data_IF_998171051787
#
_entry.id   IF_998171051787
#
_cell.length_a   1.000
_cell.length_b   1.000
_cell.length_c   1.000
_cell.angle_alpha   90.00
_cell.angle_beta   90.00
_cell.angle_gamma   90.00
#
_symmetry.space_group_name_H-M   'P 1'
#
loop_
_entity.id
_entity.type
_entity.pdbx_description
1 polymer ?
#
# COMPACT_ATOMS: atom_id res chain seq x y z
N UNK A 1 0.87 0.80 -7.62
CA UNK A 1 0.76 1.85 -6.86
C UNK A 1 0.36 2.87 -7.47
N UNK A 2 1.29 3.44 -8.39
CA UNK A 2 1.11 4.46 -8.76
C UNK A 2 -0.20 5.03 -9.87
N UNK A 3 -0.42 3.83 -10.49
CA UNK A 3 -1.81 4.04 -11.08
C UNK A 3 -3.10 4.25 -9.97
N UNK A 4 -3.07 3.96 -9.09
CA UNK A 4 -4.32 4.17 -8.14
C UNK A 4 -3.86 5.31 -7.30
N UNK A 5 -2.25 6.21 -6.99
CA UNK A 5 -2.58 7.16 -6.62
C UNK A 5 -2.61 8.31 -7.69
N UNK A 6 -2.25 8.37 -9.08
CA UNK A 6 -2.66 9.45 -9.80
C UNK A 6 -4.38 9.34 -9.66
N UNK A 7 -5.11 8.06 -9.79
CA UNK A 7 -6.35 8.23 -9.95
C UNK A 7 -6.78 8.62 -8.23
N UNK A 8 -6.33 8.87 -7.64
CA UNK A 8 -6.76 9.22 -6.52
C UNK A 8 -6.60 10.73 -6.42
N UNK A 9 -5.05 11.07 -6.84
CA UNK A 9 -5.04 12.27 -7.07
C UNK A 9 -5.97 13.55 -7.60
N UNK A 10 -6.08 12.79 -8.95
CA UNK A 10 -7.56 12.65 -10.11
C UNK A 10 -8.77 13.13 -9.70
N UNK A 11 -9.45 12.07 -8.56
CA UNK A 11 -10.65 12.13 -8.14
C UNK A 11 -10.30 13.92 -7.00
N UNK A 12 -9.72 13.93 -6.45
CA UNK A 12 -9.35 15.40 -6.04
C UNK A 12 -8.92 16.55 -6.41
N UNK A 13 -8.78 16.20 -7.97
CA UNK A 13 -8.94 17.68 -8.94
C UNK A 13 -7.70 17.92 -9.34
N UNK A 14 -6.55 16.93 -9.22
CA UNK A 14 -5.52 17.68 -9.26
C UNK A 14 -4.35 16.37 -10.37
N UNK A 15 -3.46 16.99 -10.77
CA UNK A 15 -2.37 16.35 -10.98
C UNK A 15 -0.69 16.05 -10.43
N UNK A 16 -0.24 14.93 -9.89
CA UNK A 16 0.61 15.00 -8.68
C UNK A 16 1.87 15.64 -9.52
N UNK A 17 2.39 16.69 -8.80
CA UNK A 17 4.26 16.63 -9.42
C UNK A 17 4.95 16.30 -9.11
N UNK A 18 5.65 15.18 -9.74
CA UNK A 18 7.07 14.05 -9.24
C UNK A 18 8.15 14.33 -9.30
N UNK A 19 8.53 14.63 -8.50
CA UNK A 19 9.98 14.82 -8.32
C UNK A 19 10.20 13.86 -8.49
N UNK A 20 10.67 12.65 -7.39
CA UNK A 20 11.30 11.46 -7.14
C UNK A 20 10.15 10.37 -7.29
N UNK A 21 10.69 9.00 -7.87
CA UNK A 21 9.73 7.81 -8.15
C UNK A 21 10.51 6.96 -7.41
N UNK A 22 9.90 5.49 -6.98
CA UNK A 22 10.80 4.50 -6.33
C UNK A 22 9.66 3.37 -5.94
N UNK A 23 10.38 1.95 -6.45
CA UNK A 23 9.32 0.97 -6.21
C UNK A 23 9.29 0.17 -5.19
N UNK A 24 9.62 0.76 -3.91
CA UNK A 24 9.51 0.35 -2.51
C UNK A 24 9.16 1.38 -1.31
N UNK A 25 8.47 1.09 -0.65
CA UNK A 25 8.02 1.71 0.30
C UNK A 25 9.18 2.36 1.19
N UNK A 26 9.95 1.08 1.57
CA UNK A 26 11.17 1.92 2.17
C UNK A 26 12.12 3.18 1.96
N UNK A 27 12.22 2.52 0.62
CA UNK A 27 13.17 3.90 -0.44
C UNK A 27 12.50 5.12 -0.45
N UNK A 28 11.34 5.36 -0.61
CA UNK A 28 10.87 6.24 -0.68
C UNK A 28 10.31 7.18 0.58
N UNK A 29 10.58 6.54 1.98
CA UNK A 29 10.11 6.94 2.91
C UNK A 29 11.55 7.56 3.52
N UNK A 30 12.98 7.19 3.18
CA UNK A 30 14.23 7.49 3.50
C UNK A 30 14.02 9.29 2.48
N UNK A 31 13.52 9.16 1.83
CA UNK A 31 13.60 10.14 0.84
C UNK A 31 12.91 11.64 1.50
N UNK A 32 11.90 11.11 1.81
CA UNK A 32 10.45 12.14 3.08
C UNK A 32 11.23 12.26 3.99
N UNK A 33 12.12 11.63 4.77
CA UNK A 33 12.89 11.54 6.04
C UNK A 33 13.83 12.75 6.06
N UNK A 34 14.44 12.29 4.35
CA UNK A 34 15.90 13.57 4.50
C UNK A 34 14.79 14.63 3.61
N UNK A 35 13.63 15.17 3.82
CA UNK A 35 12.97 16.53 3.30
C UNK A 35 13.10 16.81 2.13
N UNK A 36 13.02 15.85 1.22
CA UNK A 36 12.84 15.75 -0.10
C UNK A 36 11.62 15.90 -0.53
N UNK A 37 10.33 15.93 0.34
CA UNK A 37 9.24 16.32 -0.16
C UNK A 37 8.00 15.18 0.60
N UNK A 38 6.90 14.93 0.05
CA UNK A 38 5.80 13.92 0.57
C UNK A 38 5.44 12.81 -0.31
N UNK A 39 4.62 11.79 0.47
CA UNK A 39 4.56 10.84 -0.02
C UNK A 39 3.18 10.00 -0.30
N UNK A 40 2.54 9.50 -0.75
CA UNK A 40 1.57 8.58 -0.57
C UNK A 40 1.38 7.06 -0.66
N UNK A 41 1.76 6.04 0.42
CA UNK A 41 1.68 4.90 0.95
C UNK A 41 0.79 4.79 1.68
N UNK A 42 0.79 3.13 1.63
CA UNK A 42 -0.16 2.29 2.56
C UNK A 42 -0.01 2.43 3.48
N UNK A 43 -0.58 1.67 4.79
CA UNK A 43 -0.09 2.05 6.57
C UNK A 43 0.98 0.83 6.09
N UNK A 44 2.05 0.68 6.77
CA UNK A 44 3.23 -0.11 6.51
C UNK A 44 4.17 0.22 8.19
N UNK A 45 4.06 -1.38 8.88
CA UNK A 45 4.89 -1.52 9.88
C UNK A 45 6.52 -2.07 9.74
N UNK A 46 6.94 -0.65 9.80
CA UNK A 46 8.62 -0.87 9.39
C UNK A 46 9.10 0.34 8.93
N UNK A 47 8.35 1.08 8.92
CA UNK A 47 9.30 2.65 8.56
C UNK A 47 8.92 3.37 10.01
N UNK A 48 10.68 4.04 9.86
CA UNK A 48 10.89 4.80 10.95
C UNK A 48 10.15 5.77 11.17
N UNK A 49 9.23 6.48 12.12
CA UNK A 49 8.39 7.56 12.08
C UNK A 49 9.16 8.36 12.83
N UNK A 50 10.64 8.40 13.35
CA UNK A 50 11.11 9.27 14.29
C UNK A 50 10.93 10.98 13.38
N UNK A 51 11.65 10.36 12.44
CA UNK A 51 11.35 11.65 11.39
C UNK A 51 10.14 11.89 10.53
N UNK A 52 9.45 11.31 10.64
CA UNK A 52 8.29 11.43 9.57
C UNK A 52 6.86 11.57 10.10
N UNK A 53 6.05 12.15 9.95
CA UNK A 53 4.95 12.58 9.97
C UNK A 53 3.87 11.84 9.36
N UNK A 54 2.79 10.94 9.84
CA UNK A 54 2.05 10.21 9.11
C UNK A 54 0.71 10.95 9.01
N UNK A 55 -0.32 11.44 7.49
CA UNK A 55 -1.21 12.16 7.77
C UNK A 55 -2.18 11.02 7.03
N UNK A 56 -2.99 11.07 8.20
CA UNK A 56 -4.26 10.23 7.74
C UNK A 56 -4.90 10.82 6.07
N UNK A 57 -5.22 10.31 5.11
CA UNK A 57 -5.81 11.15 3.35
C UNK A 57 -7.61 10.92 4.22
N UNK A 58 -7.90 11.85 4.41
CA UNK A 58 -9.82 11.86 4.89
C UNK A 58 -10.46 11.94 3.54
N UNK A 59 -10.25 12.44 2.20
CA UNK A 59 -11.20 12.20 1.10
C UNK A 59 -9.65 12.52 -0.22
N UNK A 60 -10.18 11.74 -1.08
CA UNK A 60 -10.77 10.82 -1.29
C UNK A 60 -10.83 9.52 -0.36
N UNK A 61 -11.73 8.72 -0.66
CA UNK A 61 -11.62 6.84 0.27
C UNK A 61 -10.37 6.83 0.13
N UNK A 62 -9.19 6.79 0.37
CA UNK A 62 -7.47 6.21 -0.34
C UNK A 62 -7.60 4.55 0.56
N UNK A 63 -8.55 3.59 -0.27
CA UNK A 63 -8.83 1.94 0.04
C UNK A 63 -8.38 0.87 -0.55
N UNK A 64 -7.47 0.18 -0.59
CA UNK A 64 -7.08 -0.77 -1.03
C UNK A 64 -7.43 -2.52 -0.63
N UNK A 65 -8.23 -3.26 -1.31
CA UNK A 65 -8.73 -3.99 -0.95
C UNK A 65 -7.78 -5.20 -0.98
N UNK A 66 -7.33 -6.36 -0.33
CA UNK A 66 -6.32 -7.27 -0.37
C UNK A 66 -6.45 -8.22 -0.46
N UNK A 67 -6.76 -9.65 -1.26
CA UNK A 67 -7.46 -11.09 -1.55
C UNK A 67 -6.72 -11.72 -1.23
N UNK A 68 -6.57 -12.98 -1.27
CA UNK A 68 -5.89 -14.34 -1.62
C UNK A 68 -6.76 -14.91 -2.50
N UNK A 69 -6.26 -15.38 -4.03
CA UNK A 69 -6.76 -15.77 -5.33
C UNK A 69 -5.95 -17.41 -5.32
N UNK A 70 -6.84 -18.29 -5.93
CA UNK A 70 -6.56 -19.42 -6.25
C UNK A 70 -7.20 -19.82 -7.58
N UNK A 71 -6.82 -21.01 -8.56
CA UNK A 71 -7.45 -21.17 -9.04
C UNK A 71 -8.89 -22.79 -9.03
N UNK A 72 -9.80 -22.65 -9.48
CA UNK A 72 -10.69 -22.68 -9.13
C UNK A 72 -10.76 -24.47 -9.15
N UNK A 73 -10.59 -24.62 -10.44
CA UNK A 73 -10.33 -26.36 -11.26
C UNK A 73 -9.36 -27.03 -10.60
N UNK A 74 -7.93 -26.34 -9.56
CA UNK A 74 -7.39 -26.77 -9.02
C UNK A 74 -7.37 -27.06 -7.53
N UNK A 75 -7.26 -28.87 -7.20
CA UNK A 75 -7.37 -28.75 -5.52
C UNK A 75 -6.17 -28.43 -5.25
N UNK A 76 -5.89 -27.09 -4.39
CA UNK A 76 -5.08 -26.72 -3.13
C UNK A 76 -4.14 -27.88 -2.81
N UNK A 77 -2.89 -28.04 -2.64
CA UNK A 77 -2.23 -28.66 -2.03
C UNK A 77 -2.63 -28.59 -0.19
N UNK A 78 -2.66 -29.64 0.64
CA UNK A 78 -2.66 -29.83 1.93
C UNK A 78 -2.26 -28.46 2.54
N UNK A 79 -0.73 -27.80 2.38
CA UNK A 79 0.11 -27.19 2.87
C UNK A 79 -0.71 -25.70 2.66
N UNK A 80 -1.69 -25.62 1.38
CA UNK A 80 -2.11 -24.24 0.77
C UNK A 80 -3.19 -24.26 1.26
N UNK A 81 -3.96 -25.04 1.40
CA UNK A 81 -4.88 -25.36 2.27
C UNK A 81 -5.05 -24.76 4.03
N UNK A 82 -3.81 -25.16 4.22
CA UNK A 82 -3.27 -24.95 6.03
C UNK A 82 -3.36 -23.25 5.76
N UNK A 83 -2.63 -22.96 4.86
CA UNK A 83 -1.88 -21.28 4.45
C UNK A 83 -3.20 -20.11 4.59
N UNK A 84 -4.27 -20.97 2.95
CA UNK A 84 -5.33 -20.06 3.26
C UNK A 84 -5.95 -20.52 4.30
N UNK A 85 -6.61 -21.38 5.03
CA UNK A 85 -7.77 -21.28 6.28
C UNK A 85 -6.63 -20.28 7.56
N UNK A 86 -5.67 -20.18 7.56
CA UNK A 86 -4.91 -19.62 8.58
C UNK A 86 -5.08 -18.40 7.55
N UNK A 87 -5.03 -17.78 6.86
CA UNK A 87 -4.88 -16.19 6.42
C UNK A 87 -6.12 -15.87 6.58
N UNK A 88 -7.32 -16.43 6.31
CA UNK A 88 -8.66 -16.06 6.21
C UNK A 88 -8.86 -15.87 8.00
N UNK A 89 -8.43 -16.84 8.61
CA UNK A 89 -8.74 -17.03 9.96
C UNK A 89 -8.28 -15.62 10.94
N UNK A 90 -6.35 -15.01 10.30
CA UNK A 90 -6.07 -14.37 11.03
C UNK A 90 -6.56 -12.42 10.77
N UNK A 91 -7.29 -12.94 9.19
CA UNK A 91 -7.53 -11.10 8.60
C UNK A 91 -8.61 -11.17 8.51
N UNK A 92 -9.70 -12.01 9.38
CA UNK A 92 -11.37 -12.21 9.12
C UNK A 92 -11.58 -10.36 9.80
#
# INVERSE_FOLDING_TARGET
MRTLTDRLCGLAGFAPKIKFEGDDVATVSVLVSSGLGVTLIPFFTGIDSSKIKRLHVTEPLCKREIGLAWVEDRTLSPSAELFRTFIIEQFR
#
